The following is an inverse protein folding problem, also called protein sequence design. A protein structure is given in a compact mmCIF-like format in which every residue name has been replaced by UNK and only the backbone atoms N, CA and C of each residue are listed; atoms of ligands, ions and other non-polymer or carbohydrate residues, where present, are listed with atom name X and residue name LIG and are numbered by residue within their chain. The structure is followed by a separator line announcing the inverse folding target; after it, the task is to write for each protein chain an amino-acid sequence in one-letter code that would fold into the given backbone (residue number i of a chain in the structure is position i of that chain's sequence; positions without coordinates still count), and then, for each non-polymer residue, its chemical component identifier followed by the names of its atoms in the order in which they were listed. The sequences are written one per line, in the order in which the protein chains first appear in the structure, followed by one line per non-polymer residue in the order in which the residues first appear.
data_IF_553361638689
#
_entry.id   IF_553361638689
#
_cell.length_a   1.000
_cell.length_b   1.000
_cell.length_c   1.000
_cell.angle_alpha   90.00
_cell.angle_beta   90.00
_cell.angle_gamma   90.00
#
_symmetry.space_group_name_H-M   'P 1'
#
loop_
_entity.id
_entity.type
_entity.pdbx_description
1 polymer ?
#
# COMPACT_ATOMS: atom_id res chain seq x y z
N UNK A 1 -14.19 10.87 -15.91
CA UNK A 1 -14.53 10.54 -16.48
C UNK A 1 -16.17 9.81 -16.93
N UNK A 2 -16.05 8.45 -16.11
CA UNK A 2 -17.07 7.50 -15.94
C UNK A 2 -17.66 7.58 -15.07
N UNK A 3 -17.52 7.88 -13.71
CA UNK A 3 -18.01 8.48 -12.62
C UNK A 3 -19.43 9.81 -13.01
N UNK A 4 -18.81 10.42 -14.08
CA UNK A 4 -19.35 11.84 -13.99
C UNK A 4 -20.73 11.39 -15.30
N UNK A 5 -20.47 10.43 -15.95
CA UNK A 5 -21.06 9.62 -17.05
C UNK A 5 -22.50 8.79 -16.26
N UNK A 6 -22.22 7.83 -15.77
CA UNK A 6 -22.75 6.86 -14.27
C UNK A 6 -23.98 8.01 -13.37
N UNK A 7 -23.14 9.03 -13.27
CA UNK A 7 -24.22 9.85 -12.14
C UNK A 7 -23.83 11.67 -12.45
N UNK A 8 -24.70 11.48 -13.38
CA UNK A 8 -24.52 13.30 -13.86
C UNK A 8 -24.37 14.64 -12.93
N UNK A 9 -24.91 14.26 -11.84
CA UNK A 9 -25.37 14.64 -10.80
C UNK A 9 -24.79 15.33 -9.52
N UNK A 10 -24.08 14.29 -9.81
CA UNK A 10 -22.74 13.45 -9.01
C UNK A 10 -21.68 15.38 -8.15
N UNK A 11 -21.87 15.55 -6.81
CA UNK A 11 -20.33 16.29 -6.90
C UNK A 11 -19.28 16.03 -6.49
N UNK A 12 -18.46 16.56 -7.05
CA UNK A 12 -17.00 16.06 -7.20
C UNK A 12 -16.34 16.90 -6.04
N UNK A 13 -15.73 16.67 -5.15
CA UNK A 13 -14.75 17.09 -3.95
C UNK A 13 -13.49 16.80 -4.43
N UNK A 14 -12.59 18.07 -4.11
CA UNK A 14 -11.07 17.45 -4.50
C UNK A 14 -10.80 17.23 -2.82
N UNK A 15 -9.92 15.83 -3.01
CA UNK A 15 -9.07 15.06 -2.15
C UNK A 15 -8.32 15.83 -1.06
N UNK A 16 -8.53 16.39 0.28
CA UNK A 16 -7.91 16.56 1.06
C UNK A 16 -6.63 15.44 2.22
N UNK A 17 -5.77 15.12 1.31
CA UNK A 17 -5.15 14.34 1.94
C UNK A 17 -4.52 14.57 3.16
N UNK A 18 -4.33 15.89 3.59
CA UNK A 18 -3.04 16.45 4.75
C UNK A 18 -4.23 16.92 5.83
N UNK A 19 -5.60 17.18 5.62
CA UNK A 19 -6.36 16.40 6.55
C UNK A 19 -6.79 15.09 7.00
N UNK A 20 -6.72 14.17 6.15
CA UNK A 20 -6.98 12.80 6.01
C UNK A 20 -5.72 12.31 7.07
N UNK A 21 -5.05 12.86 6.50
CA UNK A 21 -3.87 12.13 7.60
C UNK A 21 -3.38 12.64 8.81
N UNK A 22 -4.41 13.89 8.77
CA UNK A 22 -4.40 14.70 10.24
C UNK A 22 -5.41 13.89 11.43
N UNK A 23 -6.39 13.95 10.64
CA UNK A 23 -7.54 12.46 11.52
C UNK A 23 -7.37 11.20 11.88
N UNK A 24 -6.25 10.52 10.73
CA UNK A 24 -5.98 9.29 11.06
C UNK A 24 -4.76 9.00 12.26
N UNK A 25 -3.94 10.62 12.54
CA UNK A 25 -2.89 10.29 13.50
C UNK A 25 -3.54 10.53 14.76
N UNK A 26 -4.88 11.57 15.16
CA UNK A 26 -5.80 11.18 15.99
C UNK A 26 -6.33 10.04 16.49
N UNK A 27 -6.88 9.27 15.25
CA UNK A 27 -7.57 8.05 15.24
C UNK A 27 -6.38 6.61 16.11
N UNK A 28 -5.41 7.01 15.47
CA UNK A 28 -4.32 6.42 15.43
C UNK A 28 -3.16 6.81 17.52
N UNK A 29 -4.09 7.61 17.95
CA UNK A 29 -3.42 8.44 19.18
C UNK A 29 -4.71 7.63 19.92
N UNK A 30 -5.76 7.58 19.80
CA UNK A 30 -7.13 6.59 20.75
C UNK A 30 -6.28 4.81 20.53
N UNK A 31 -5.90 4.52 19.78
CA UNK A 31 -5.69 2.91 19.46
C UNK A 31 -4.65 3.15 20.45
N UNK A 32 -3.49 3.75 20.57
CA UNK A 32 -2.23 3.59 21.18
C UNK A 32 -2.96 3.82 22.93
N UNK A 33 -3.70 4.13 23.43
CA UNK A 33 -4.23 3.95 24.74
C UNK A 33 -4.23 2.94 25.17
N UNK A 34 -4.66 1.89 24.25
CA UNK A 34 -4.74 0.75 24.62
C UNK A 34 -3.75 -0.91 24.22
N UNK A 35 -3.57 -0.29 23.22
CA UNK A 35 -2.09 -1.26 22.67
C UNK A 35 -1.23 -0.37 22.03
N UNK A 36 -0.05 -1.13 22.72
CA UNK A 36 1.39 -0.26 21.27
C UNK A 36 1.12 -1.12 19.98
N UNK A 37 1.12 -2.44 19.91
CA UNK A 37 0.83 -3.32 19.19
C UNK A 37 -0.08 -2.67 17.87
N UNK A 38 -0.27 -1.63 17.44
CA UNK A 38 -1.02 -1.12 16.23
C UNK A 38 -0.21 -1.05 14.77
N UNK A 39 -0.96 -1.83 13.97
CA UNK A 39 -0.66 -1.90 12.13
C UNK A 39 -1.30 -1.41 11.59
N UNK A 40 -0.99 -0.07 11.10
CA UNK A 40 -2.09 0.90 10.07
C UNK A 40 -1.64 -0.30 8.63
N UNK A 41 -2.99 -0.20 8.43
CA UNK A 41 -2.92 -0.62 6.75
C UNK A 41 -3.01 0.36 5.75
N UNK A 42 -4.13 1.03 5.87
CA UNK A 42 -4.70 2.72 5.17
C UNK A 42 -4.54 3.70 6.48
N UNK A 43 -5.09 4.60 5.95
CA UNK A 43 -5.57 5.74 6.69
C UNK A 43 -6.20 5.78 7.56
N UNK A 44 -7.32 4.82 7.39
CA UNK A 44 -8.59 4.56 8.15
C UNK A 44 -8.60 2.81 8.41
N UNK A 45 -7.64 2.80 8.50
CA UNK A 45 -7.40 1.17 9.10
C UNK A 45 -6.58 0.66 9.37
N UNK A 46 -6.33 -0.18 10.63
CA UNK A 46 -5.50 -0.82 11.71
C UNK A 46 -5.65 -1.86 12.56
N UNK A 47 -4.91 -3.10 12.16
CA UNK A 47 -5.28 -4.11 13.10
C UNK A 47 -4.55 -3.74 14.69
N UNK A 48 -4.97 -4.14 15.70
CA UNK A 48 -4.35 -3.87 16.96
C UNK A 48 -4.48 -5.35 17.36
N UNK A 49 -3.63 -5.78 18.30
CA UNK A 49 -3.51 -6.53 18.90
C UNK A 49 -3.72 -6.43 20.34
N UNK A 50 -4.76 -6.94 20.72
CA UNK A 50 -5.34 -6.11 21.95
C UNK A 50 -4.85 -7.11 23.35
N UNK A 51 -4.24 -8.47 22.68
CA UNK A 51 -3.78 -9.73 23.66
C UNK A 51 -3.81 -9.12 25.47
N UNK A 52 -2.67 -8.73 24.98
CA UNK A 52 -1.71 -8.21 26.38
C UNK A 52 -2.50 -7.45 26.93
N UNK A 53 -3.46 -6.76 26.69
CA UNK A 53 -3.59 -5.48 27.33
C UNK A 53 -5.52 -5.67 28.00
N UNK A 54 -5.68 -7.17 28.02
CA UNK A 54 -7.02 -7.52 27.64
C UNK A 54 -6.93 -7.75 29.57
N UNK A 55 -6.01 -8.01 30.46
CA UNK A 55 -5.65 -7.50 31.78
C UNK A 55 -6.46 -6.54 32.61
N UNK A 56 -6.17 -5.28 31.80
CA UNK A 56 -6.32 -4.03 32.46
C UNK A 56 -7.66 -3.30 31.37
N UNK A 57 -8.14 -3.05 30.18
CA UNK A 57 -8.85 -2.99 29.81
C UNK A 57 -10.39 -4.01 29.43
N UNK A 58 -10.06 -4.88 30.14
CA UNK A 58 -11.30 -6.28 29.81
C UNK A 58 -11.40 -6.97 28.49
N UNK A 59 -12.17 -7.69 28.03
CA UNK A 59 -12.23 -8.90 26.72
C UNK A 59 -11.63 -7.84 25.29
N UNK A 60 -11.31 -8.07 24.49
CA UNK A 60 -11.31 -7.29 22.96
C UNK A 60 -12.92 -6.58 22.82
N UNK A 61 -13.61 -7.19 22.95
CA UNK A 61 -15.32 -6.85 23.11
C UNK A 61 -15.19 -5.16 23.50
N UNK A 62 -15.20 -5.51 24.99
CA UNK A 62 -14.90 -4.22 25.52
C UNK A 62 -14.36 -3.22 24.77
N UNK A 63 -13.03 -3.58 24.84
CA UNK A 63 -12.09 -2.47 24.27
C UNK A 63 -12.23 -2.27 22.96
N UNK A 64 -12.86 -2.57 21.80
CA UNK A 64 -13.71 -2.73 20.41
C UNK A 64 -14.51 -1.74 20.70
N UNK A 65 -15.32 -1.65 21.84
CA UNK A 65 -16.79 -0.69 22.07
C UNK A 65 -16.30 0.55 22.84
N UNK A 66 -15.03 0.50 23.28
CA UNK A 66 -14.61 1.85 23.85
C UNK A 66 -13.80 2.62 22.97
N UNK A 67 -12.70 2.43 22.31
CA UNK A 67 -12.04 2.65 21.00
C UNK A 67 -13.35 3.58 19.64
N UNK A 68 -14.31 2.63 19.87
CA UNK A 68 -15.61 3.23 18.89
C UNK A 68 -16.24 4.36 19.60
N UNK A 69 -16.26 4.34 20.51
CA UNK A 69 -16.75 5.49 20.86
C UNK A 69 -15.94 6.63 21.13
N UNK A 70 -14.73 6.61 21.71
CA UNK A 70 -13.61 7.53 22.25
C UNK A 70 -13.26 8.12 20.76
N UNK A 71 -13.24 7.29 19.33
CA UNK A 71 -12.83 7.82 18.72
C UNK A 71 -14.26 9.01 17.58
N UNK A 72 -15.62 8.34 17.93
CA UNK A 72 -16.77 9.35 18.18
C UNK A 72 -16.37 10.95 18.50
N UNK A 73 -16.61 10.64 19.73
CA UNK A 73 -15.96 11.60 21.03
C UNK A 73 -15.15 12.90 20.49
N UNK A 74 -14.39 12.13 19.52
CA UNK A 74 -12.77 13.10 19.31
C UNK A 74 -12.76 13.72 18.35
N UNK A 75 -13.78 12.50 16.67
CA UNK A 75 -13.14 13.29 16.17
C UNK A 75 -14.83 13.14 15.09
N UNK A 76 -16.02 13.12 15.19
CA UNK A 76 -17.01 12.97 14.95
C UNK A 76 -17.09 12.23 14.03
N UNK A 77 -16.17 10.87 13.82
CA UNK A 77 -16.10 9.88 13.01
C UNK A 77 -16.65 8.33 13.48
N UNK A 78 -17.95 7.72 12.87
CA UNK A 78 -17.98 6.35 13.34
C UNK A 78 -16.97 5.30 12.68
N UNK A 79 -16.70 4.19 13.14
CA UNK A 79 -15.78 3.33 13.39
C UNK A 79 -16.14 2.07 13.24
N UNK A 80 -16.40 1.10 12.15
CA UNK A 80 -16.36 -0.22 12.32
C UNK A 80 -15.57 -1.61 12.35
N UNK A 81 -15.32 -2.33 13.40
CA UNK A 81 -14.82 -2.52 14.39
C UNK A 81 -15.05 -4.30 14.34
N UNK A 82 -14.15 -5.41 13.88
CA UNK A 82 -14.15 -6.75 13.69
C UNK A 82 -13.92 -7.22 14.65
N UNK A 83 -13.97 -8.15 15.94
CA UNK A 83 -13.06 -8.56 16.94
C UNK A 83 -13.06 -9.80 16.40
N UNK A 84 -11.92 -10.47 16.85
CA UNK A 84 -11.28 -12.22 16.23
C UNK A 84 -10.10 -12.59 16.60
N UNK A 85 -10.00 -14.31 16.76
CA UNK A 85 -8.93 -14.38 17.03
C UNK A 85 -7.30 -14.40 16.37
N UNK A 86 -7.69 -13.88 14.84
CA UNK A 86 -6.50 -13.16 14.22
C UNK A 86 -7.28 -12.13 13.03
N UNK A 87 -5.83 -11.62 12.29
CA UNK A 87 -6.11 -10.58 11.22
C UNK A 87 -6.79 -10.77 10.56
N UNK A 88 -7.01 -11.95 10.04
CA UNK A 88 -8.43 -12.34 8.40
C UNK A 88 -9.56 -11.95 8.57
N UNK A 89 -9.81 -12.94 9.96
CA UNK A 89 -11.47 -12.83 10.48
C UNK A 89 -11.80 -11.56 11.36
N UNK A 90 -10.61 -10.61 11.62
CA UNK A 90 -11.11 -9.78 12.38
C UNK A 90 -11.22 -8.73 11.10
N UNK A 91 -10.46 -8.60 10.04
CA UNK A 91 -10.81 -7.63 8.79
C UNK A 91 -11.91 -7.70 8.16
N UNK A 92 -12.38 -9.23 7.98
CA UNK A 92 -13.75 -9.71 7.74
C UNK A 92 -15.03 -9.40 8.20
N UNK A 93 -14.99 -9.40 9.49
CA UNK A 93 -15.77 -9.18 10.43
C UNK A 93 -15.89 -7.58 10.67
N UNK A 94 -15.25 -6.58 10.16
CA UNK A 94 -15.28 -5.24 10.24
C UNK A 94 -16.02 -4.85 8.78
N UNK A 95 -16.14 -5.52 7.57
CA UNK A 95 -16.71 -5.07 6.52
C UNK A 95 -17.89 -5.87 6.86
N UNK A 96 -18.44 -6.45 7.60
CA UNK A 96 -19.65 -7.03 7.93
C UNK A 96 -21.10 -6.11 8.24
N UNK A 97 -21.05 -5.57 9.13
CA UNK A 97 -21.81 -4.51 9.47
C UNK A 97 -21.53 -2.87 9.61
N UNK A 98 -21.10 -2.83 8.10
CA UNK A 98 -20.85 -1.30 7.85
C UNK A 98 -22.01 -0.41 7.51
N UNK A 99 -22.30 0.82 7.84
CA UNK A 99 -21.44 1.78 8.86
C UNK A 99 -21.88 1.31 10.31
N UNK A 100 -20.49 1.73 11.37
CA UNK A 100 -20.71 1.79 12.64
C UNK A 100 -20.77 0.50 13.56
N UNK A 101 -20.97 -0.83 12.56
CA UNK A 101 -20.49 -2.07 12.88
C UNK A 101 -19.92 -2.71 13.89
N UNK A 102 -20.09 -3.41 14.91
CA UNK A 102 -19.03 -4.35 15.98
C UNK A 102 -20.03 -5.84 15.55
N UNK A 103 -18.56 -6.65 15.05
CA UNK A 103 -18.75 -7.85 14.52
C UNK A 103 -17.58 -8.74 15.39
N UNK A 104 -18.10 -9.67 16.63
CA UNK A 104 -17.46 -10.93 16.94
C UNK A 104 -17.60 -11.92 16.93
N UNK A 105 -16.34 -12.62 16.27
CA UNK A 105 -15.74 -14.00 16.11
C UNK A 105 -15.49 -14.36 17.52
N UNK A 106 -16.07 -15.34 17.81
CA UNK A 106 -15.64 -16.32 18.99
C UNK A 106 -14.39 -17.06 18.75
N UNK A 107 -13.65 -17.38 19.79
CA UNK A 107 -12.70 -18.64 19.09
C UNK A 107 -13.20 -20.09 19.42
N UNK A 108 -13.54 -20.86 18.14
CA UNK A 108 -14.08 -21.90 17.78
C UNK A 108 -15.55 -21.79 16.82
N UNK A 109 -15.99 -20.81 16.59
CA UNK A 109 -16.87 -20.24 16.26
C UNK A 109 -16.36 -19.66 14.11
N UNK A 110 -14.74 -19.43 14.16
CA UNK A 110 -14.80 -19.37 12.93
C UNK A 110 -15.66 -20.06 11.80
N UNK A 111 -15.79 -21.21 11.73
CA UNK A 111 -15.64 -22.41 11.15
C UNK A 111 -17.71 -21.37 10.58
N UNK A 112 -18.40 -21.40 11.42
CA UNK A 112 -19.78 -20.81 11.66
C UNK A 112 -19.75 -20.09 10.24
N UNK A 113 -19.00 -18.91 11.03
CA UNK A 113 -18.68 -17.40 10.91
C UNK A 113 -18.66 -17.28 9.28
N UNK A 114 -17.35 -18.06 8.91
CA UNK A 114 -16.72 -18.57 7.50
C UNK A 114 -18.25 -18.84 6.67
N UNK A 115 -18.84 -19.87 6.95
CA UNK A 115 -19.36 -21.36 5.81
C UNK A 115 -20.13 -20.33 4.89
N UNK A 116 -20.88 -19.54 5.40
CA UNK A 116 -22.31 -18.74 4.69
C UNK A 116 -21.60 -17.78 3.30
N UNK A 117 -20.71 -17.13 3.92
CA UNK A 117 -19.57 -15.59 3.05
C UNK A 117 -19.61 -16.27 1.80
N UNK A 118 -19.75 -15.39 1.37
CA UNK A 118 -19.27 -15.47 -0.50
C UNK A 118 -17.38 -15.06 -0.30
N UNK A 119 -17.38 -16.20 -1.25
CA UNK A 119 -15.97 -16.43 -1.28
C UNK A 119 -15.04 -14.96 -1.84
N UNK A 120 -15.86 -14.21 -2.55
CA UNK A 120 -15.26 -13.08 -2.85
C UNK A 120 -14.85 -11.70 -1.39
N UNK A 121 -15.45 -12.35 -0.28
CA UNK A 121 -14.90 -11.53 0.60
C UNK A 121 -13.93 -11.70 1.27
N UNK A 122 -13.26 -12.89 0.90
CA UNK A 122 -11.85 -13.07 1.23
C UNK A 122 -10.53 -12.46 0.78
N UNK A 123 -10.12 -11.53 1.95
CA UNK A 123 -8.78 -10.86 1.75
C UNK A 123 -8.24 -11.35 0.85
N UNK A 124 -7.93 -10.91 -0.98
CA UNK A 124 -7.20 -11.09 -1.67
C UNK A 124 -7.27 -11.58 -2.94
N UNK A 125 -8.61 -12.21 -2.74
CA UNK A 125 -9.43 -12.54 -3.54
C UNK A 125 -10.23 -11.36 -4.34
N UNK A 126 -9.48 -10.80 -5.68
CA UNK A 126 -9.83 -9.97 -6.67
C UNK A 126 -10.65 -10.31 -7.83
N UNK A 127 -11.37 -9.89 -8.57
CA UNK A 127 -12.28 -9.99 -9.63
C UNK A 127 -11.73 -11.04 -10.39
N UNK A 128 -10.01 -11.32 -10.83
CA UNK A 128 -9.93 -12.26 -11.80
C UNK A 128 -9.84 -13.75 -10.71
N UNK A 129 -9.35 -13.87 -9.42
CA UNK A 129 -9.72 -14.73 -8.97
C UNK A 129 -10.99 -15.52 -8.42
N UNK A 130 -12.06 -14.71 -8.16
CA UNK A 130 -13.85 -14.79 -7.74
C UNK A 130 -14.27 -15.27 -9.11
N UNK A 131 -13.72 -14.80 -10.63
CA UNK A 131 -14.52 -15.44 -11.57
C UNK A 131 -13.73 -17.20 -12.14
N UNK A 132 -12.13 -16.96 -11.36
CA UNK A 132 -11.69 -18.54 -11.78
C UNK A 132 -12.46 -19.16 -10.68
N UNK A 133 -12.97 -19.03 -9.14
CA UNK A 133 -13.41 -19.82 -8.40
C UNK A 133 -14.58 -19.94 -8.96
N UNK A 134 -15.38 -19.17 -9.50
CA UNK A 134 -17.02 -19.31 -10.10
C UNK A 134 -17.43 -20.28 -10.81
N UNK A 135 -16.12 -20.62 -11.68
CA UNK A 135 -16.60 -20.99 -13.15
C UNK A 135 -15.68 -22.97 -12.23
N UNK A 136 -15.22 -22.59 -11.23
CA UNK A 136 -15.51 -23.99 -10.61
C UNK A 136 -16.62 -24.19 -9.66
N UNK A 137 -17.67 -23.93 -9.80
CA UNK A 137 -18.86 -23.89 -8.67
C UNK A 137 -18.12 -22.83 -7.71
N UNK A 138 -17.61 -22.72 -6.82
CA UNK A 138 -17.12 -22.18 -5.83
C UNK A 138 -17.65 -20.90 -5.28
N UNK A 139 -18.67 -20.56 -4.73
CA UNK A 139 -19.67 -19.61 -4.64
C UNK A 139 -19.27 -18.72 -2.76
N UNK A 140 -19.34 -19.61 -2.25
CA UNK A 140 -19.24 -19.50 -0.80
C UNK A 140 -18.16 -19.83 -0.02
N UNK A 141 -17.25 -19.24 1.57
CA UNK A 141 -16.02 -19.82 1.81
C UNK A 141 -16.21 -21.51 2.27
N UNK A 142 -17.46 -21.64 2.65
CA UNK A 142 -17.72 -22.85 2.84
C UNK A 142 -17.66 -23.83 1.71
N UNK A 143 -17.87 -23.57 0.41
CA UNK A 143 -17.14 -24.18 -0.90
C UNK A 143 -16.08 -24.36 -1.26
N UNK A 144 -15.24 -23.62 -0.73
CA UNK A 144 -13.74 -23.18 -1.17
C UNK A 144 -13.17 -24.09 -0.05
N UNK A 145 -14.05 -24.10 1.47
CA UNK A 145 -12.91 -24.77 2.44
C UNK A 145 -13.27 -26.66 1.76
N UNK A 146 -14.41 -26.92 1.46
CA UNK A 146 -14.68 -28.51 0.74
C UNK A 146 -13.51 -28.60 -0.81
N UNK A 147 -13.14 -27.64 -1.18
CA UNK A 147 -11.82 -27.91 -2.49
C UNK A 147 -10.66 -28.66 -1.80
N UNK A 148 -10.00 -29.24 -2.62
CA UNK A 148 -8.40 -30.21 -1.77
C UNK A 148 -7.80 -28.87 -2.07
N UNK A 149 -6.85 -28.37 -1.22
CA UNK A 149 -6.04 -27.58 -1.48
C UNK A 149 -4.76 -27.73 -2.37
N UNK A 150 -4.74 -29.23 -2.90
CA UNK A 150 -3.45 -29.25 -3.73
C UNK A 150 -3.92 -28.93 -5.55
N UNK A 151 -5.33 -28.61 -5.44
CA UNK A 151 -6.06 -28.45 -6.47
C UNK A 151 -6.60 -27.14 -6.54
N UNK A 152 -6.52 -26.70 -5.26
CA UNK A 152 -6.17 -24.78 -5.39
C UNK A 152 -5.33 -24.05 -5.84
N UNK A 153 -4.04 -25.26 -5.44
CA UNK A 153 -2.86 -24.65 -5.61
C UNK A 153 -2.14 -24.86 -6.93
N UNK A 154 -2.79 -26.09 -7.77
CA UNK A 154 -2.44 -26.24 -9.48
C UNK A 154 -3.08 -25.46 -10.17
N UNK A 155 -4.28 -24.87 -9.60
CA UNK A 155 -5.53 -23.31 -10.46
C UNK A 155 -4.92 -22.22 -10.30
N UNK A 156 -4.16 -22.04 -8.81
CA UNK A 156 -3.95 -20.29 -8.48
C UNK A 156 -2.61 -20.06 -7.79
N UNK A 157 -2.01 -21.58 -7.47
CA UNK A 157 -0.39 -21.39 -7.41
C UNK A 157 -0.45 -20.96 -5.85
N UNK A 158 0.91 -20.15 -5.54
CA UNK A 158 0.78 -19.62 -3.96
C UNK A 158 -0.65 -19.34 -3.43
N UNK A 159 -1.34 -18.48 -4.39
CA UNK A 159 -2.30 -17.74 -3.49
C UNK A 159 -4.06 -18.70 -3.34
N UNK A 160 -3.56 -19.89 -4.25
CA UNK A 160 -4.67 -21.06 -3.76
C UNK A 160 -4.46 -21.55 -2.38
N UNK A 161 -3.11 -21.86 -2.60
CA UNK A 161 -2.72 -22.69 -0.98
C UNK A 161 -2.95 -21.58 -0.01
N UNK A 162 -3.00 -20.02 -0.06
CA UNK A 162 -2.98 -18.68 0.80
C UNK A 162 -4.45 -19.00 0.99
N UNK A 163 -5.52 -18.91 0.18
CA UNK A 163 -6.93 -18.59 0.49
C UNK A 163 -7.64 -19.85 1.02
N UNK A 164 -6.65 -21.03 0.80
CA UNK A 164 -7.37 -22.27 1.25
C UNK A 164 -7.40 -22.33 2.65
N UNK A 165 -6.34 -22.27 3.45
CA UNK A 165 -6.44 -21.68 4.65
C UNK A 165 -7.02 -20.71 5.62
N UNK A 166 -7.08 -19.62 4.66
CA UNK A 166 -7.98 -18.30 5.07
C UNK A 166 -9.38 -19.09 4.76
N UNK A 167 -9.44 -19.96 4.48
CA UNK A 167 -11.50 -20.25 4.24
C UNK A 167 -10.95 -21.23 5.51
N UNK A 168 -10.48 -21.93 6.10
CA UNK A 168 -10.46 -22.63 7.38
C UNK A 168 -10.09 -21.77 8.50
N UNK A 169 -10.23 -20.56 8.58
CA UNK A 169 -10.11 -19.64 9.53
C UNK A 169 -8.36 -19.24 10.01
N UNK A 170 -7.54 -20.02 9.37
CA UNK A 170 -6.04 -19.85 9.84
C UNK A 170 -5.36 -18.85 9.02
N UNK A 171 -4.97 -17.95 9.91
CA UNK A 171 -4.00 -16.58 9.50
C UNK A 171 -3.16 -16.82 10.64
N UNK A 172 -1.82 -17.01 10.63
CA UNK A 172 -0.57 -17.07 11.73
C UNK A 172 -0.40 -15.96 11.98
N UNK A 173 -0.65 -15.13 10.79
CA UNK A 173 0.24 -13.67 10.63
C UNK A 173 0.22 -12.54 11.99
N UNK A 174 0.86 -12.04 12.64
CA UNK A 174 0.98 -11.57 13.70
C UNK A 174 0.64 -10.41 13.25
N UNK A 175 -0.25 -9.15 13.89
CA UNK A 175 0.17 -7.89 14.16
C UNK A 175 1.51 -6.92 14.16
N UNK A 176 1.99 -6.75 12.85
CA UNK A 176 3.39 -6.09 13.14
C UNK A 176 3.18 -4.27 13.14
N UNK A 177 3.57 -3.57 14.15
CA UNK A 177 3.59 -2.12 13.89
C UNK A 177 4.10 -1.21 13.15
N UNK A 178 5.32 -1.98 12.66
CA UNK A 178 6.16 -1.17 11.53
C UNK A 178 6.95 -2.48 10.14
N UNK A 179 6.51 -1.65 9.86
CA UNK A 179 7.05 -2.28 8.05
C UNK A 179 8.16 -1.53 7.59
N UNK A 180 9.11 -1.82 7.10
CA UNK A 180 9.97 -1.55 6.73
C UNK A 180 9.22 -1.34 5.00
N UNK A 181 9.60 -0.26 4.61
CA UNK A 181 9.45 0.17 3.23
C UNK A 181 9.85 -0.96 2.32
N UNK A 182 9.62 -1.13 1.21
CA UNK A 182 9.76 -2.40 0.26
C UNK A 182 10.42 -1.15 -1.12
N UNK A 183 9.22 -0.01 -1.58
CA UNK A 183 9.79 0.94 -2.47
C UNK A 183 9.16 2.04 -1.81
N UNK A 184 9.81 2.67 -2.60
CA UNK A 184 9.52 4.22 -2.63
C UNK A 184 8.71 4.75 -3.83
N UNK A 185 7.72 5.34 -4.51
CA UNK A 185 7.32 6.04 -6.00
C UNK A 185 6.59 6.95 -5.68
N UNK A 186 6.85 7.64 -6.69
CA UNK A 186 5.73 9.14 -7.43
C UNK A 186 5.62 8.20 -8.73
N UNK A 187 4.32 8.69 -8.59
CA UNK A 187 3.27 8.44 -9.80
C UNK A 187 2.50 9.89 -10.61
N UNK A 188 1.93 10.47 -11.84
CA UNK A 188 1.27 11.20 -12.18
C UNK A 188 0.82 11.20 -13.34
N UNK A 189 -0.51 11.10 -13.33
CA UNK A 189 -1.74 11.00 -14.41
C UNK A 189 -1.60 12.03 -14.97
N UNK A 190 -1.75 12.46 -16.07
CA UNK A 190 -2.33 13.34 -16.61
C UNK A 190 -3.41 14.04 -17.36
N UNK A 191 -3.66 15.43 -16.85
CA UNK A 191 -5.15 15.42 -17.36
C UNK A 191 -5.56 15.31 -19.07
N UNK A 192 -4.64 15.74 -19.64
CA UNK A 192 -4.60 15.35 -21.03
C UNK A 192 -3.16 14.73 -21.44
N UNK A 193 -3.21 13.58 -22.58
CA UNK A 193 -2.11 12.84 -22.44
C UNK A 193 -0.75 13.39 -22.99
N UNK A 194 0.27 13.61 -22.98
CA UNK A 194 1.73 13.92 -23.36
C UNK A 194 2.43 13.64 -24.19
N UNK A 195 2.82 13.98 -25.57
CA UNK A 195 3.56 13.24 -26.63
C UNK A 195 4.72 13.63 -26.97
N UNK A 196 4.81 15.15 -26.13
CA UNK A 196 6.35 15.98 -26.18
C UNK A 196 7.35 15.34 -25.42
N UNK A 197 8.56 14.24 -26.24
CA UNK A 197 9.79 13.92 -25.25
C UNK A 197 10.19 14.44 -24.35
N UNK A 198 10.50 15.66 -24.94
CA UNK A 198 11.43 16.90 -23.53
C UNK A 198 9.96 17.37 -22.60
N UNK A 199 9.16 17.46 -22.67
CA UNK A 199 7.79 17.04 -21.27
C UNK A 199 7.55 16.36 -20.55
N UNK A 200 7.73 14.65 -21.30
CA UNK A 200 8.24 13.32 -20.26
C UNK A 200 9.29 13.41 -19.68
N UNK A 201 10.15 13.98 -20.18
CA UNK A 201 11.70 13.84 -19.46
C UNK A 201 11.75 14.80 -18.69
N UNK A 202 10.92 15.90 -18.67
CA UNK A 202 11.14 16.69 -17.56
C UNK A 202 10.06 16.60 -16.55
N UNK A 203 8.82 15.65 -16.23
CA UNK A 203 8.25 14.92 -15.56
C UNK A 203 9.11 14.12 -14.96
N UNK A 204 9.63 12.99 -15.65
CA UNK A 204 10.02 12.14 -15.22
C UNK A 204 11.55 12.34 -14.35
N UNK A 205 12.11 13.71 -14.21
CA UNK A 205 13.17 14.53 -13.56
C UNK A 205 12.52 14.85 -12.35
N UNK A 206 11.21 15.54 -12.39
CA UNK A 206 10.65 15.67 -11.37
C UNK A 206 10.00 15.22 -10.26
N UNK A 207 9.83 13.46 -11.01
CA UNK A 207 9.32 12.42 -9.84
C UNK A 207 10.46 12.49 -9.57
N UNK A 208 11.76 12.03 -10.17
CA UNK A 208 13.10 11.60 -9.18
C UNK A 208 13.33 12.42 -8.48
N UNK A 209 12.94 13.54 -8.44
CA UNK A 209 13.80 14.25 -7.45
C UNK A 209 12.77 14.11 -6.54
N UNK A 210 11.52 13.82 -6.32
CA UNK A 210 10.63 13.98 -5.37
C UNK A 210 10.78 12.10 -4.40
N UNK A 211 11.24 11.12 -5.36
CA UNK A 211 11.49 9.80 -5.09
C UNK A 211 12.85 10.16 -4.05
N UNK A 212 13.81 10.64 -4.51
CA UNK A 212 15.02 10.73 -3.53
C UNK A 212 14.94 11.79 -2.64
N UNK A 213 14.31 12.56 -2.74
CA UNK A 213 13.95 13.63 -1.40
C UNK A 213 13.37 12.39 -0.11
N UNK A 214 12.29 11.57 -0.58
CA UNK A 214 11.52 10.98 0.12
C UNK A 214 12.15 9.99 0.67
N UNK A 215 13.02 9.80 -0.38
CA UNK A 215 13.88 8.07 0.70
C UNK A 215 15.37 8.90 1.47
N UNK A 216 15.84 9.91 1.14
CA UNK A 216 16.58 10.61 2.28
C UNK A 216 15.92 10.82 3.64
N UNK A 217 14.99 11.35 3.16
CA UNK A 217 13.88 11.46 4.69
C UNK A 217 13.40 10.18 5.22
N UNK A 218 13.57 9.19 4.93
CA UNK A 218 13.12 8.10 5.04
C UNK A 218 14.56 6.75 5.65
N UNK A 219 15.61 7.32 5.18
CA UNK A 219 17.00 7.18 5.55
C UNK A 219 16.83 5.53 4.73
N UNK A 220 16.92 5.52 3.81
CA UNK A 220 16.55 4.35 2.67
C UNK A 220 17.10 4.22 1.59
N UNK A 221 17.93 4.04 1.53
CA UNK A 221 18.88 3.79 0.09
C UNK A 221 18.34 2.52 -0.29
N UNK A 222 18.12 3.04 -2.40
CA UNK A 222 18.46 1.82 -2.74
C UNK A 222 18.68 1.69 -3.99
N UNK A 223 18.42 0.37 -4.83
CA UNK A 223 19.76 -0.09 -5.97
C UNK A 223 18.90 0.08 -7.23
N UNK A 224 17.57 -0.35 -7.11
CA UNK A 224 17.01 -0.55 -8.24
C UNK A 224 15.97 0.66 -8.06
N UNK A 225 16.15 1.36 -9.65
CA UNK A 225 15.36 2.14 -9.67
C UNK A 225 14.22 1.96 -11.08
N UNK A 226 13.09 2.08 -11.73
CA UNK A 226 12.44 1.95 -12.42
C UNK A 226 11.62 3.16 -13.09
N UNK A 227 11.13 2.95 -14.43
CA UNK A 227 9.97 3.85 -14.53
C UNK A 227 8.94 3.24 -14.87
N UNK A 228 7.66 3.82 -14.67
CA UNK A 228 6.52 3.41 -15.34
C UNK A 228 5.58 4.00 -16.31
N UNK A 229 5.54 3.57 -17.28
CA UNK A 229 4.42 4.72 -18.61
C UNK A 229 3.30 3.75 -18.81
N UNK A 230 2.31 4.35 -18.67
CA UNK A 230 1.06 4.04 -18.83
C UNK A 230 0.44 5.05 -20.35
N UNK A 231 0.47 4.45 -21.71
CA UNK A 231 -0.23 4.67 -22.40
C UNK A 231 -1.64 5.21 -22.99
N UNK A 232 -2.53 6.38 -23.87
CA UNK A 232 -3.39 6.44 -23.74
C UNK A 232 -4.76 5.47 -23.96
N UNK A 233 -4.30 4.47 -24.75
CA UNK A 233 -4.81 2.74 -24.75
C UNK A 233 -4.78 2.08 -23.02
N UNK A 234 -4.28 2.80 -21.94
CA UNK A 234 -3.99 2.17 -21.03
C UNK A 234 -2.98 1.06 -20.80
N UNK A 235 -2.20 0.67 -21.73
CA UNK A 235 -1.12 -0.28 -21.90
C UNK A 235 0.13 0.23 -20.86
N UNK A 236 0.31 -0.62 -20.24
CA UNK A 236 1.57 0.37 -19.10
C UNK A 236 2.54 -1.28 -19.13
N UNK A 237 3.49 -0.28 -19.40
CA UNK A 237 5.09 -0.98 -19.33
C UNK A 237 5.98 -0.20 -18.17
N UNK A 238 6.96 -1.45 -17.78
CA UNK A 238 7.88 -0.63 -16.41
C UNK A 238 9.18 -1.37 -17.05
N UNK A 239 10.11 -0.54 -16.64
CA UNK A 239 11.35 -0.56 -17.19
C UNK A 239 12.15 -0.39 -15.61
N UNK A 240 13.01 -0.92 -15.53
CA UNK A 240 14.06 -1.23 -14.67
C UNK A 240 15.86 -0.83 -14.64
N UNK A 241 16.56 -0.32 -13.96
CA UNK A 241 18.23 -0.96 -14.08
C UNK A 241 18.21 -0.82 -12.41
N UNK A 242 19.49 -1.78 -12.18
CA UNK A 242 20.36 -2.05 -10.87
C UNK A 242 21.51 -1.11 -10.80
N UNK A 243 21.45 -0.37 -9.48
CA UNK A 243 22.66 0.22 -9.72
C UNK A 243 23.74 -0.83 -8.70
N UNK A 244 24.88 -0.39 -9.07
CA UNK A 244 26.07 -0.87 -8.84
C UNK A 244 25.91 -1.05 -6.90
N UNK A 245 25.28 0.07 -6.60
CA UNK A 245 25.47 0.80 -5.38
C UNK A 245 23.63 0.93 -4.50
N UNK A 246 23.62 0.73 -3.52
CA UNK A 246 22.35 1.58 -2.95
C UNK A 246 22.61 3.31 -2.52
N UNK A 247 21.70 4.18 -3.26
CA UNK A 247 21.53 5.35 -3.16
C UNK A 247 20.61 6.05 -3.10
N UNK A 248 20.14 7.78 -2.69
CA UNK A 248 19.28 8.50 -2.62
C UNK A 248 19.14 9.51 -3.41
N UNK A 249 20.59 9.88 -3.87
CA UNK A 249 21.32 10.93 -4.39
C UNK A 249 20.21 11.14 -6.01
N UNK A 250 19.96 12.15 -5.87
CA UNK A 250 19.01 13.24 -6.42
C UNK A 250 19.33 12.99 -8.36
N UNK A 251 21.17 13.05 -8.14
CA UNK A 251 21.80 12.90 -9.58
C UNK A 251 21.69 11.67 -10.50
N UNK A 252 22.22 10.61 -9.49
CA UNK A 252 22.24 8.96 -9.52
C UNK A 252 21.04 8.74 -10.19
N UNK A 253 19.50 9.30 -9.08
CA UNK A 253 17.98 8.32 -9.74
C UNK A 253 18.14 9.32 -11.01
N UNK A 254 18.71 10.77 -11.40
CA UNK A 254 18.10 11.40 -12.40
C UNK A 254 18.67 10.12 -13.76
N UNK A 255 20.17 10.14 -13.77
CA UNK A 255 21.13 9.39 -14.80
C UNK A 255 20.24 8.03 -14.78
N UNK A 256 20.23 7.64 -14.01
CA UNK A 256 19.22 5.71 -14.35
C UNK A 256 17.84 6.40 -15.03
N UNK A 257 17.14 7.27 -14.57
CA UNK A 257 16.06 7.20 -15.19
C UNK A 257 16.58 8.33 -16.72
N UNK A 258 16.86 8.83 -17.52
CA UNK A 258 17.52 9.51 -18.15
C UNK A 258 17.53 7.86 -19.37
N UNK A 259 18.50 7.33 -18.88
CA UNK A 259 18.83 6.45 -19.49
C UNK A 259 17.79 5.00 -19.89
N UNK A 260 16.94 5.06 -18.95
CA UNK A 260 15.37 4.08 -19.12
C UNK A 260 14.65 4.83 -19.76
N UNK A 261 14.67 6.15 -20.22
CA UNK A 261 13.64 6.83 -20.90
C UNK A 261 14.37 6.55 -22.25
N UNK A 262 15.67 7.05 -22.69
CA UNK A 262 16.36 7.20 -23.67
C UNK A 262 16.13 5.89 -24.10
N UNK A 263 16.28 4.61 -23.72
CA UNK A 263 16.59 3.45 -24.79
C UNK A 263 15.20 3.15 -24.93
N UNK A 264 14.26 3.74 -24.82
CA UNK A 264 12.47 2.95 -24.92
C UNK A 264 11.59 3.88 -25.31
N UNK A 265 11.74 4.95 -24.63
CA UNK A 265 10.92 5.97 -25.08
C UNK A 265 10.99 7.40 -25.69
N UNK A 266 12.48 7.48 -25.87
CA UNK A 266 12.89 8.46 -26.32
C UNK A 266 12.62 8.41 -28.24
N UNK A 267 12.20 7.79 -28.73
CA UNK A 267 11.43 7.22 -30.28
C UNK A 267 9.69 7.03 -30.41
N UNK A 268 9.02 7.32 -28.94
CA UNK A 268 7.98 6.39 -29.37
C UNK A 268 6.72 7.84 -29.32
N UNK A 269 6.45 7.96 -30.24
CA UNK A 269 4.95 8.86 -30.74
C UNK A 269 3.68 8.58 -30.41
N UNK A 270 4.32 7.99 -29.00
CA UNK A 270 2.43 7.08 -28.89
C UNK A 270 2.22 8.13 -27.61
N UNK A 271 1.04 8.40 -27.87
CA UNK A 271 0.74 9.71 -26.07
C UNK A 271 0.66 8.56 -24.74
N UNK A 272 1.56 9.38 -23.67
CA UNK A 272 1.55 8.73 -22.28
C UNK A 272 0.18 10.01 -21.88
N UNK A 273 -0.23 8.53 -21.00
CA UNK A 273 -1.51 8.97 -19.67
C UNK A 273 -0.47 9.11 -18.46
N UNK A 274 0.22 8.77 -17.87
CA UNK A 274 0.66 8.62 -16.75
C UNK A 274 2.69 7.87 -16.75
N UNK A 275 3.01 8.47 -16.16
CA UNK A 275 4.56 8.74 -15.51
C UNK A 275 4.80 8.62 -14.70
N UNK A 276 5.63 7.35 -14.00
CA UNK A 276 6.35 7.14 -12.97
C UNK A 276 7.60 7.09 -12.55
N UNK A 277 8.05 7.02 -11.26
CA UNK A 277 9.46 7.00 -11.10
C UNK A 277 9.30 5.97 -9.42
N UNK A 278 10.35 4.95 -9.49
CA UNK A 278 10.39 3.83 -8.91
C UNK A 278 11.66 3.88 -7.84
N UNK A 279 11.78 3.87 -6.59
CA UNK A 279 13.07 3.07 -6.12
C UNK A 279 12.88 2.20 -5.16
N UNK A 280 13.29 0.72 -5.48
CA UNK A 280 13.59 -0.35 -4.59
C UNK A 280 14.92 -1.21 -4.58
N UNK A 281 14.74 -2.53 -3.72
CA UNK A 281 16.38 -3.19 -3.09
C UNK A 281 16.58 -2.14 -2.19
N UNK A 282 15.76 -1.60 -1.03
CA UNK A 282 16.92 -0.92 -0.07
C UNK A 282 17.76 -2.01 0.88
N UNK A 283 18.90 -1.58 1.05
CA UNK A 283 20.02 -2.17 2.06
C UNK A 283 20.55 -1.27 3.14
N UNK A 284 21.49 -1.86 3.70
CA UNK A 284 23.06 -1.12 4.18
C UNK A 284 23.30 0.01 2.98
N UNK A 285 23.48 0.77 3.32
CA UNK A 285 24.84 1.95 2.15
C UNK A 285 26.07 1.03 2.87
N UNK A 286 26.06 -0.08 2.12
CA UNK A 286 27.79 -1.07 2.28
C UNK A 286 28.57 0.06 2.45
N UNK A 287 29.52 -0.30 3.25
CA UNK A 287 30.12 0.97 3.53
C UNK A 287 31.53 0.74 2.82
N UNK A 288 31.18 1.52 1.70
CA UNK A 288 32.10 1.47 0.41
C UNK A 288 33.57 1.46 0.50
N UNK A 289 34.23 0.88 0.00
CA UNK A 289 35.60 0.89 0.26
C UNK A 289 35.87 2.22 -0.92
N UNK A 290 35.37 3.49 -0.98
CA UNK A 290 34.97 4.20 -1.96
C UNK A 290 35.95 4.64 -2.26
N UNK A 291 36.89 4.83 -3.51
CA UNK A 291 37.44 5.38 -4.18
C UNK A 291 37.64 7.13 -3.58
N UNK A 292 38.85 7.40 -3.20
CA UNK A 292 39.38 8.68 -2.67
C UNK A 292 38.93 9.87 -3.31
N UNK A 293 38.53 10.21 -5.02
CA UNK A 293 37.76 11.13 -5.32
C UNK A 293 36.51 11.11 -5.63
N UNK A 294 35.71 10.10 -5.52
CA UNK A 294 34.02 9.74 -5.35
C UNK A 294 33.66 10.62 -4.35
N UNK A 295 34.00 10.65 -2.48
CA UNK A 295 34.00 10.81 -1.42
C UNK A 295 33.84 12.55 -1.82
N UNK A 296 34.66 13.15 -2.60
CA UNK A 296 34.30 15.01 -3.17
C UNK A 296 32.88 15.56 -3.49
N UNK A 297 32.94 14.25 -4.66
CA UNK A 297 31.47 14.94 -5.38
C UNK A 297 30.43 14.24 -4.77
N UNK A 298 30.16 13.29 -4.04
CA UNK A 298 28.87 12.71 -3.30
C UNK A 298 29.08 13.54 -1.78
N UNK A 299 29.74 14.48 -1.56
CA UNK A 299 29.67 15.26 -0.35
C UNK A 299 29.33 16.56 -1.23
N UNK A 300 29.59 16.93 -2.27
CA UNK A 300 28.27 17.77 -3.17
C UNK A 300 27.15 17.60 -3.54
N UNK A 301 27.09 16.82 -3.86
CA UNK A 301 25.43 15.89 -4.29
C UNK A 301 24.73 15.65 -2.98
N UNK A 302 24.99 15.24 -1.72
CA UNK A 302 24.50 15.55 -0.35
C UNK A 302 24.10 16.95 -0.12
N UNK A 303 25.10 18.23 0.11
CA UNK A 303 24.99 19.25 0.72
C UNK A 303 23.52 19.70 -0.57
N UNK A 304 24.03 19.89 -1.80
CA UNK A 304 22.82 20.49 -2.75
C UNK A 304 21.44 19.59 -2.62
N UNK A 305 21.49 18.54 -2.69
CA UNK A 305 20.51 17.92 -1.71
C UNK A 305 19.67 18.08 -0.69
N UNK A 306 20.13 18.32 0.51
CA UNK A 306 20.15 19.00 1.49
C UNK A 306 19.47 20.47 1.57
N UNK A 307 20.34 21.30 0.28
CA UNK A 307 19.45 22.32 0.35
C UNK A 307 18.13 22.73 -0.49
N UNK A 308 18.04 21.72 -1.04
CA UNK A 308 16.80 21.85 -2.30
C UNK A 308 15.72 21.08 -1.42
N UNK A 309 16.28 19.64 -0.55
CA UNK A 309 15.20 19.32 0.22
C UNK A 309 14.62 20.40 1.49
N UNK A 310 15.28 21.46 1.98
CA UNK A 310 15.13 22.93 2.75
C UNK A 310 14.23 23.81 2.05
N UNK A 311 14.82 23.96 1.08
CA UNK A 311 13.86 24.82 -0.11
C UNK A 311 12.35 24.73 -0.10
N UNK A 312 11.97 23.12 -1.03
CA UNK A 312 11.20 22.73 -0.88
C UNK A 312 10.14 22.34 0.58
N UNK A 313 10.85 22.23 1.45
CA UNK A 313 9.71 22.01 2.70
C UNK A 313 9.60 23.55 2.87
N UNK A 314 9.52 25.01 2.69
CA UNK A 314 9.40 26.12 3.09
C UNK A 314 8.33 26.61 2.14
N UNK A 315 8.12 26.33 1.10
CA UNK A 315 7.26 26.35 -0.28
C UNK A 315 6.19 25.31 -0.59
#
# INVERSE_FOLDING_TARGET
ARAKRLCPHAVFIPPRHSLYAEVSRQINAVFKRYTPVVEPLALDEAFLDVTASSKLFGPGLEIARRIKREIAEETDLVASVGVAPNKFLAKLASDLDKPDGLVWVRDGEERQFLEPLPVKRIWGVGRRSAEVLERMGIITIGDLRRVCPAHLAQVLGKHGEHISRLARGLDERAVVPEHAARSISHETTFAEDVSAPEEMRAWLVELAEQVASRARRLESPGRTVQIKVRFHDFRTITRAVTLEHATYSSRELRQAVDLLFAERLGQAAEPVRLLGVGLSGFGDVDAQQGDLFSHAEQARDTTLDDVLDRARNRF
#
